data_IF_096937593934
#
_entry.id   IF_096937593934
#
_cell.length_a   1.000
_cell.length_b   1.000
_cell.length_c   1.000
_cell.angle_alpha   90.00
_cell.angle_beta   90.00
_cell.angle_gamma   90.00
#
_symmetry.space_group_name_H-M   'P 1'
#
loop_
_entity.id
_entity.type
_entity.pdbx_description
1 polymer ?
#
# COMPACT_ATOMS: atom_id res chain seq x y z
N UNK A 1 -20.55 31.22 21.06
CA UNK A 1 -20.05 30.23 19.46
C UNK A 1 -18.57 31.26 19.59
N UNK A 2 -17.68 30.24 19.24
CA UNK A 2 -16.30 30.27 19.51
C UNK A 2 -16.12 31.76 17.51
N UNK A 3 -15.58 32.08 17.65
CA UNK A 3 -15.29 33.13 16.24
C UNK A 3 -13.94 32.65 15.61
N UNK A 4 -14.47 32.15 14.29
CA UNK A 4 -13.99 31.08 13.72
C UNK A 4 -12.89 32.16 12.63
N UNK A 5 -11.70 32.48 13.22
CA UNK A 5 -10.61 33.54 12.79
C UNK A 5 -10.02 32.94 11.83
N UNK A 6 -9.97 31.16 11.99
CA UNK A 6 -9.45 30.73 10.33
C UNK A 6 -9.55 30.71 9.28
N UNK A 7 -11.17 31.57 8.95
CA UNK A 7 -11.37 31.66 7.31
C UNK A 7 -11.18 32.97 7.24
N UNK A 8 -10.81 33.99 8.38
CA UNK A 8 -10.68 35.14 8.06
C UNK A 8 -8.57 35.86 7.69
N UNK A 9 -7.67 34.78 8.37
CA UNK A 9 -6.57 34.77 8.16
C UNK A 9 -6.43 33.52 7.89
N UNK A 10 -6.32 32.51 7.59
CA UNK A 10 -5.92 31.29 7.48
C UNK A 10 -4.63 30.94 7.17
N UNK A 11 -3.60 32.08 7.30
CA UNK A 11 -1.98 32.00 7.59
C UNK A 11 -1.53 32.23 9.19
N UNK A 12 -2.50 32.78 9.79
CA UNK A 12 -2.24 33.30 11.07
C UNK A 12 -1.93 32.27 12.13
N UNK A 13 -0.81 31.92 13.35
CA UNK A 13 -0.25 30.90 13.38
C UNK A 13 -0.60 30.87 14.70
N UNK A 14 -0.43 32.42 15.51
CA UNK A 14 -1.35 32.50 16.63
C UNK A 14 -2.15 33.71 17.28
N UNK A 15 -2.42 33.31 18.13
CA UNK A 15 -3.45 34.83 18.44
C UNK A 15 -3.41 34.55 20.38
N UNK A 16 -3.77 35.69 20.66
CA UNK A 16 -4.63 35.66 21.94
C UNK A 16 -5.86 35.54 22.20
N UNK A 17 -6.57 34.89 23.16
CA UNK A 17 -7.84 34.39 23.27
C UNK A 17 -8.25 34.18 24.56
N UNK A 18 -9.31 34.17 24.93
CA UNK A 18 -9.78 33.89 26.10
C UNK A 18 -10.72 32.59 26.61
N UNK A 19 -10.10 31.73 27.81
CA UNK A 19 -11.07 30.26 27.64
C UNK A 19 -12.43 30.91 28.09
N UNK A 20 -13.38 30.20 27.63
CA UNK A 20 -15.20 30.67 27.40
C UNK A 20 -15.63 29.34 28.27
N UNK A 21 -14.74 27.91 27.90
CA UNK A 21 -15.83 26.80 28.62
C UNK A 21 -14.91 25.32 28.61
N UNK A 22 -14.86 24.83 29.68
CA UNK A 22 -14.10 23.60 29.68
C UNK A 22 -14.70 22.44 30.36
N UNK A 23 -14.60 21.58 29.22
CA UNK A 23 -15.30 20.29 28.65
C UNK A 23 -14.33 19.40 28.87
N UNK A 24 -14.97 18.01 29.02
CA UNK A 24 -14.35 16.87 29.60
C UNK A 24 -12.82 16.18 28.50
N UNK A 25 -13.82 17.11 27.21
CA UNK A 25 -12.20 16.25 25.84
C UNK A 25 -11.60 17.43 26.12
N UNK A 26 -11.61 19.21 26.54
CA UNK A 26 -10.41 20.52 26.50
C UNK A 26 -11.54 21.19 26.43
N UNK A 27 -10.44 22.41 25.84
CA UNK A 27 -11.25 24.09 25.96
C UNK A 27 -11.81 24.72 24.95
N UNK A 28 -13.01 25.19 25.00
CA UNK A 28 -13.19 26.13 24.18
C UNK A 28 -13.17 27.53 24.31
N UNK A 29 -12.70 28.29 23.16
CA UNK A 29 -12.14 29.59 22.70
C UNK A 29 -12.85 30.28 22.64
N UNK A 30 -12.63 31.62 23.23
CA UNK A 30 -13.91 33.01 22.04
C UNK A 30 -13.66 33.12 20.96
N UNK A 31 -12.49 33.17 20.35
CA UNK A 31 -11.93 33.30 19.16
C UNK A 31 -10.76 32.31 18.84
N UNK A 32 -10.67 31.50 17.75
CA UNK A 32 -10.12 30.30 17.36
C UNK A 32 -9.62 30.55 15.92
N UNK A 33 -8.04 30.31 15.97
CA UNK A 33 -7.60 30.31 14.31
C UNK A 33 -6.98 28.69 14.10
N UNK A 34 -7.71 27.21 14.88
CA UNK A 34 -7.53 26.42 14.93
C UNK A 34 -8.74 25.45 14.31
N UNK A 35 -8.19 25.47 13.21
CA UNK A 35 -9.75 24.44 12.21
C UNK A 35 -10.21 23.37 12.32
N UNK A 36 -11.21 23.32 12.72
CA UNK A 36 -12.03 22.06 13.10
C UNK A 36 -12.27 21.27 12.24
N UNK A 37 -12.03 20.14 12.41
CA UNK A 37 -12.07 18.89 11.31
C UNK A 37 -13.20 18.96 10.28
N UNK A 38 -13.01 19.14 8.92
CA UNK A 38 -14.58 19.53 8.08
C UNK A 38 -13.65 19.39 6.58
N UNK A 39 -14.85 18.77 5.66
CA UNK A 39 -14.28 18.89 4.25
C UNK A 39 -13.12 17.37 4.02
N UNK A 40 -12.95 17.15 4.75
CA UNK A 40 -12.09 15.94 4.65
C UNK A 40 -10.62 16.31 5.37
N UNK A 41 -10.47 17.21 5.82
CA UNK A 41 -9.34 17.83 5.92
C UNK A 41 -9.63 17.71 7.76
N UNK A 42 -8.12 16.79 8.76
CA UNK A 42 -8.48 16.73 9.85
C UNK A 42 -8.27 18.07 10.71
N UNK A 43 -8.59 18.04 12.00
CA UNK A 43 -8.32 19.18 12.89
C UNK A 43 -7.44 19.37 13.03
N UNK A 44 -6.92 20.76 13.40
CA UNK A 44 -5.36 20.91 13.76
C UNK A 44 -5.12 20.65 14.97
N UNK A 45 -3.75 20.74 15.21
CA UNK A 45 -3.14 20.31 16.26
C UNK A 45 -2.31 21.92 16.79
N UNK A 46 -1.87 21.55 17.87
CA UNK A 46 -0.95 22.49 18.60
C UNK A 46 -0.35 22.75 20.06
N UNK A 47 -0.52 24.46 20.27
CA UNK A 47 -0.74 24.32 22.26
C UNK A 47 -1.37 25.41 22.56
N UNK A 48 -1.90 25.64 23.57
CA UNK A 48 -2.18 26.97 24.62
C UNK A 48 -1.87 26.49 25.67
N UNK A 49 -1.24 28.32 25.56
CA UNK A 49 0.00 28.03 26.74
C UNK A 49 1.23 27.76 26.98
N UNK A 50 1.68 26.92 26.07
CA UNK A 50 3.05 25.71 25.28
C UNK A 50 2.11 24.43 26.11
N UNK A 51 0.69 24.17 26.81
CA UNK A 51 0.07 23.02 26.78
C UNK A 51 -0.06 22.08 25.66
N UNK A 52 0.23 21.20 25.14
CA UNK A 52 -0.44 20.58 23.75
C UNK A 52 -1.55 20.19 23.86
N UNK A 53 -2.59 20.51 22.82
CA UNK A 53 -3.36 19.89 22.08
C UNK A 53 -3.22 19.09 20.84
N UNK A 54 -4.01 17.90 20.96
CA UNK A 54 -3.63 16.99 20.16
C UNK A 54 -4.57 17.12 18.93
N UNK A 55 -6.00 17.58 18.93
CA UNK A 55 -6.89 17.43 17.90
C UNK A 55 -8.22 18.96 18.21
N UNK A 56 -8.41 19.06 17.07
CA UNK A 56 -9.75 20.21 17.64
C UNK A 56 -10.69 19.34 16.84
N UNK A 57 -12.13 19.49 17.43
CA UNK A 57 -13.39 19.15 16.85
C UNK A 57 -14.24 20.29 16.92
N UNK A 58 -15.17 20.07 15.94
CA UNK A 58 -16.46 20.20 16.06
C UNK A 58 -17.16 19.35 17.16
N UNK A 59 -17.79 19.85 18.18
CA UNK A 59 -18.88 18.86 19.26
C UNK A 59 -19.87 19.23 20.06
N UNK A 60 -20.64 18.78 19.70
CA UNK A 60 -22.10 19.92 19.91
C UNK A 60 -22.16 21.54 19.57
N UNK A 61 -21.98 21.44 18.29
CA UNK A 61 -21.40 22.77 17.98
C UNK A 61 -20.68 23.52 18.41
N UNK A 62 -19.86 23.35 19.39
CA UNK A 62 -18.55 23.56 20.15
C UNK A 62 -17.26 23.45 19.05
N UNK A 63 -16.40 24.71 19.26
CA UNK A 63 -14.84 24.02 18.43
C UNK A 63 -14.15 24.20 19.75
N UNK A 64 -13.72 22.69 20.07
CA UNK A 64 -13.19 21.96 21.27
C UNK A 64 -11.54 21.43 20.58
N UNK A 65 -10.67 22.20 21.95
CA UNK A 65 -9.37 21.89 21.79
C UNK A 65 -9.38 20.73 22.33
N UNK A 66 -8.62 19.53 21.88
CA UNK A 66 -8.80 18.06 22.78
C UNK A 66 -7.45 18.36 23.81
N UNK A 67 -7.42 18.39 24.82
CA UNK A 67 -6.46 18.91 25.43
C UNK A 67 -6.87 18.53 27.51
N UNK A 68 -5.47 18.11 28.00
CA UNK A 68 -5.66 18.08 29.68
C UNK A 68 -5.99 19.08 30.11
N UNK A 69 -7.17 19.61 30.58
CA UNK A 69 -7.63 20.62 31.25
C UNK A 69 -7.02 20.90 32.50
N UNK A 70 -6.53 19.98 33.33
CA UNK A 70 -5.91 20.35 34.48
C UNK A 70 -5.26 21.79 34.40
N UNK A 71 -5.89 23.03 35.58
CA UNK A 71 -4.78 24.29 36.11
C UNK A 71 -5.46 25.62 35.12
N UNK A 72 -6.04 24.80 34.11
CA UNK A 72 -6.99 25.93 33.15
C UNK A 72 -7.96 26.77 34.05
N UNK A 73 -8.78 27.97 33.96
CA UNK A 73 -9.50 28.06 34.13
C UNK A 73 -10.49 29.11 33.30
N UNK A 74 -11.60 29.04 33.23
CA UNK A 74 -12.64 29.96 32.46
C UNK A 74 -12.46 31.79 32.63
N UNK A 75 -12.31 32.04 31.69
CA UNK A 75 -12.39 33.70 31.87
C UNK A 75 -10.66 34.03 31.68
N UNK A 76 -9.77 32.94 32.02
CA UNK A 76 -8.56 32.82 31.49
C UNK A 76 -8.20 33.41 29.74
N UNK A 77 -7.09 34.56 29.72
CA UNK A 77 -5.93 34.80 28.46
C UNK A 77 -5.53 33.66 28.54
N UNK A 78 -5.19 33.17 27.24
CA UNK A 78 -4.78 32.31 26.78
C UNK A 78 -3.50 32.71 25.24
N UNK A 79 -2.85 32.36 25.38
CA UNK A 79 -2.08 31.90 23.65
C UNK A 79 -2.23 30.66 23.12
N UNK A 80 -3.02 30.83 22.01
CA UNK A 80 -3.22 29.79 21.24
C UNK A 80 -2.08 30.12 19.83
N UNK A 81 -1.30 28.56 19.49
CA UNK A 81 -0.15 28.21 18.19
C UNK A 81 -0.62 27.35 18.16
N UNK A 82 -0.82 27.15 16.66
CA UNK A 82 -1.01 25.78 15.72
C UNK A 82 0.26 25.36 15.08
N UNK A 83 -0.15 24.05 15.27
CA UNK A 83 1.50 23.36 14.45
C UNK A 83 1.07 23.60 12.91
N UNK A 84 1.94 24.50 12.96
CA UNK A 84 2.33 25.24 11.24
C UNK A 84 2.37 24.18 9.97
N UNK A 85 3.37 23.33 10.50
CA UNK A 85 3.82 22.33 9.55
C UNK A 85 2.62 21.42 8.66
N UNK A 86 1.76 20.86 9.89
CA UNK A 86 0.40 20.46 9.73
C UNK A 86 -0.70 20.61 9.15
N UNK A 87 -0.99 22.05 9.51
CA UNK A 87 -1.77 22.68 8.91
C UNK A 87 -1.56 23.17 7.26
N UNK A 88 -0.31 23.71 7.47
CA UNK A 88 0.07 23.95 5.72
C UNK A 88 0.07 22.83 4.57
N UNK A 89 0.62 21.54 5.15
CA UNK A 89 0.44 20.49 4.30
C UNK A 89 -0.83 19.85 4.28
N UNK A 90 -1.82 20.22 4.73
CA UNK A 90 -3.37 19.96 4.92
C UNK A 90 -3.96 20.91 3.64
N UNK A 91 -3.19 22.11 3.76
CA UNK A 91 -4.00 23.65 3.19
C UNK A 91 -3.56 23.07 1.32
N UNK A 92 -2.19 22.51 1.45
CA UNK A 92 -1.73 21.92 0.08
C UNK A 92 -2.50 21.10 -0.63
N UNK A 93 -2.70 19.49 0.44
CA UNK A 93 -3.38 18.50 -0.04
C UNK A 93 -4.36 18.74 -0.28
N UNK A 94 -4.99 19.52 0.43
CA UNK A 94 -6.73 19.75 -0.02
C UNK A 94 -6.85 21.27 -0.89
N UNK A 95 -6.12 22.01 -1.59
CA UNK A 95 -5.72 22.71 -3.19
C UNK A 95 -5.12 22.02 -4.27
N UNK A 96 -4.42 20.48 -3.69
CA UNK A 96 -4.14 19.76 -4.65
C UNK A 96 -5.09 19.17 -5.22
N UNK A 97 -6.27 18.56 -4.53
CA UNK A 97 -7.20 17.64 -4.46
C UNK A 97 -7.82 17.99 -5.14
N UNK A 98 -8.57 19.92 -5.13
CA UNK A 98 -9.26 20.55 -6.04
C UNK A 98 -8.67 20.69 -7.28
N UNK A 99 -7.53 20.84 -7.11
CA UNK A 99 -7.07 20.65 -8.93
C UNK A 99 -6.97 19.52 -9.70
N UNK A 100 -6.60 18.17 -8.71
CA UNK A 100 -6.95 17.23 -9.41
C UNK A 100 -8.46 17.03 -9.55
N UNK A 101 -9.42 16.75 -8.79
CA UNK A 101 -10.80 16.47 -9.17
C UNK A 101 -11.51 17.54 -10.62
N UNK A 102 -10.91 18.83 -10.10
CA UNK A 102 -11.68 19.94 -11.24
C UNK A 102 -10.44 19.41 -12.87
N UNK A 103 -9.48 19.15 -12.66
CA UNK A 103 -8.83 18.25 -14.07
C UNK A 103 -9.39 17.13 -14.36
N UNK A 104 -9.51 16.46 -13.84
CA UNK A 104 -10.40 14.92 -13.69
C UNK A 104 -11.72 15.20 -14.64
N UNK A 105 -12.46 16.46 -14.47
CA UNK A 105 -13.78 16.56 -14.09
C UNK A 105 -14.07 17.47 -16.09
N UNK A 106 -13.02 18.37 -15.77
CA UNK A 106 -12.99 19.16 -17.09
C UNK A 106 -12.02 18.67 -18.38
N UNK A 107 -11.27 17.74 -17.89
CA UNK A 107 -10.40 17.19 -19.31
C UNK A 107 -10.87 15.41 -20.18
N UNK A 108 -10.95 14.86 -18.51
CA UNK A 108 -11.74 13.74 -19.08
C UNK A 108 -12.93 13.06 -18.64
N UNK A 109 -14.03 13.97 -17.98
CA UNK A 109 -15.14 14.38 -17.59
C UNK A 109 -15.15 13.08 -16.83
N UNK A 110 -14.59 13.04 -15.73
CA UNK A 110 -14.90 12.14 -15.06
C UNK A 110 -14.80 12.80 -13.42
N UNK A 111 -16.08 12.25 -12.94
CA UNK A 111 -16.36 12.55 -11.87
C UNK A 111 -15.91 12.26 -10.74
N UNK A 112 -15.90 13.00 -9.35
CA UNK A 112 -15.48 13.15 -8.14
C UNK A 112 -16.79 11.81 -7.31
N UNK A 113 -16.36 10.96 -6.52
CA UNK A 113 -17.74 10.16 -5.83
C UNK A 113 -16.42 10.61 -4.29
N UNK A 114 -15.58 10.50 -3.92
CA UNK A 114 -15.07 10.30 -2.28
C UNK A 114 -13.66 11.03 -2.52
N UNK A 115 -13.20 11.69 -1.23
CA UNK A 115 -11.92 11.84 -1.07
C UNK A 115 -11.64 11.01 0.64
N UNK A 116 -10.41 11.30 0.37
CA UNK A 116 -9.62 10.84 1.67
C UNK A 116 -8.27 11.82 1.76
N UNK A 117 -7.67 12.36 2.64
CA UNK A 117 -6.76 13.18 2.99
C UNK A 117 -6.05 13.14 4.22
N UNK A 118 -5.40 12.12 4.03
CA UNK A 118 -4.36 11.56 4.68
C UNK A 118 -2.98 12.21 5.32
N UNK A 119 -2.00 11.41 5.93
CA UNK A 119 -0.85 12.27 6.49
C UNK A 119 0.06 11.55 5.63
N UNK A 120 -0.44 10.86 5.15
CA UNK A 120 0.80 10.79 3.66
C UNK A 120 0.24 10.08 2.15
N UNK A 121 -0.69 10.08 2.28
CA UNK A 121 -1.52 9.94 0.93
C UNK A 121 -2.61 10.82 1.10
N UNK A 122 -3.06 11.33 -0.74
CA UNK A 122 -3.85 11.97 -0.81
C UNK A 122 -5.14 10.67 -2.12
N UNK A 123 -6.09 10.58 -1.55
CA UNK A 123 -7.05 9.37 -2.74
C UNK A 123 -8.14 10.24 -2.73
N UNK A 124 -8.40 9.84 -4.25
CA UNK A 124 -9.54 10.17 -4.71
C UNK A 124 -10.55 9.25 -5.62
N UNK A 125 -11.97 8.84 -5.45
CA UNK A 125 -12.24 7.92 -5.60
C UNK A 125 -13.01 8.59 -7.30
N UNK A 126 -13.24 7.64 -7.66
CA UNK A 126 -13.56 8.32 -9.33
C UNK A 126 -15.25 8.08 -9.53
N UNK A 127 -15.62 8.14 -10.39
CA UNK A 127 -17.52 7.79 -11.00
C UNK A 127 -16.98 6.60 -12.15
N UNK A 128 -15.76 6.61 -12.30
CA UNK A 128 -15.19 5.50 -13.59
C UNK A 128 -14.97 3.96 -12.54
N UNK A 129 -15.35 3.28 -13.30
CA UNK A 129 -14.74 1.61 -13.31
C UNK A 129 -13.42 1.41 -13.70
N UNK A 130 -12.77 1.84 -14.76
CA UNK A 130 -11.51 2.00 -14.93
C UNK A 130 -10.62 3.11 -15.56
N UNK A 131 -9.65 3.50 -15.58
CA UNK A 131 -8.91 4.76 -15.98
C UNK A 131 -7.90 4.52 -16.29
N UNK A 132 -6.74 4.92 -17.88
CA UNK A 132 -5.56 4.00 -18.01
C UNK A 132 -4.80 5.07 -17.41
N UNK A 133 -3.50 4.32 -17.42
CA UNK A 133 -2.48 4.83 -16.95
C UNK A 133 -1.96 6.48 -18.01
N UNK A 134 -1.97 6.54 -19.48
CA UNK A 134 -2.29 8.01 -19.82
C UNK A 134 -2.99 8.62 -19.67
N UNK A 135 -4.04 8.40 -18.96
CA UNK A 135 -4.63 9.31 -18.60
C UNK A 135 -4.48 10.05 -17.27
N UNK A 136 -3.72 8.90 -16.14
CA UNK A 136 -3.50 9.42 -15.12
C UNK A 136 -2.30 10.61 -15.04
N UNK A 137 -1.43 10.28 -15.96
CA UNK A 137 0.03 10.74 -16.20
C UNK A 137 -0.77 11.77 -17.35
N UNK A 138 -1.15 12.19 -17.85
CA UNK A 138 -1.88 13.52 -18.66
C UNK A 138 -2.52 14.24 -17.80
N UNK A 139 -3.41 13.85 -16.81
CA UNK A 139 -3.83 14.78 -15.04
C UNK A 139 -2.49 14.98 -14.57
N UNK A 140 -1.58 14.31 -14.33
CA UNK A 140 -0.03 14.59 -13.15
C UNK A 140 0.72 15.78 -13.74
N UNK A 141 0.98 15.80 -15.11
CA UNK A 141 1.11 16.66 -16.48
C UNK A 141 0.54 18.17 -15.86
N UNK A 142 -0.77 17.83 -15.89
CA UNK A 142 -1.68 18.97 -16.65
C UNK A 142 -1.35 19.99 -14.80
N UNK A 143 -1.94 18.79 -13.86
CA UNK A 143 -1.52 19.58 -12.40
C UNK A 143 -0.63 20.64 -12.34
N UNK A 144 0.67 19.86 -12.50
CA UNK A 144 1.79 19.99 -12.07
C UNK A 144 2.28 21.24 -13.28
N UNK A 145 1.48 21.46 -14.28
CA UNK A 145 1.87 22.77 -15.17
C UNK A 145 1.26 24.08 -14.79
N UNK A 146 -0.08 23.63 -13.71
CA UNK A 146 -0.90 24.69 -13.31
C UNK A 146 -0.34 24.91 -11.85
N UNK A 147 0.29 24.21 -11.27
CA UNK A 147 1.31 24.47 -9.97
C UNK A 147 2.40 25.80 -10.76
N UNK A 148 2.81 25.56 -11.61
CA UNK A 148 3.95 26.01 -11.98
C UNK A 148 3.00 27.57 -12.68
N UNK A 149 2.20 27.64 -12.75
CA UNK A 149 1.38 28.77 -13.38
C UNK A 149 1.13 29.83 -12.38
N UNK A 150 1.30 29.45 -11.40
CA UNK A 150 1.32 29.67 -9.91
C UNK A 150 -0.56 30.51 -9.97
N UNK A 151 -1.13 29.94 -10.28
CA UNK A 151 -3.14 30.28 -10.44
C UNK A 151 -3.69 30.80 -9.16
N UNK A 152 -3.97 31.86 -9.14
CA UNK A 152 -4.83 32.63 -7.50
C UNK A 152 -5.70 31.26 -6.74
N UNK A 153 -5.59 31.18 -5.64
CA UNK A 153 -6.78 30.82 -5.07
C UNK A 153 -7.56 31.78 -4.54
N UNK A 154 -8.76 32.15 -4.66
CA UNK A 154 -9.68 33.28 -3.94
C UNK A 154 -10.91 32.35 -3.14
N UNK A 155 -11.42 33.03 -2.43
CA UNK A 155 -12.94 32.73 -1.70
C UNK A 155 -14.02 33.51 -2.27
N UNK A 156 -15.18 33.06 -2.28
CA UNK A 156 -16.18 33.95 -2.09
C UNK A 156 -17.60 33.34 -0.57
N UNK A 157 -17.20 34.56 0.22
CA UNK A 157 -17.72 33.57 1.51
C UNK A 157 -19.45 34.30 1.63
N UNK A 158 -20.37 33.61 2.50
CA UNK A 158 -21.29 34.28 3.02
C UNK A 158 -22.56 34.17 1.86
N UNK A 159 -22.04 33.21 0.57
CA UNK A 159 -22.95 32.94 -0.37
C UNK A 159 -24.36 32.61 0.01
N UNK A 160 -25.60 33.06 -0.29
CA UNK A 160 -26.84 32.11 -0.06
C UNK A 160 -26.83 30.40 -1.28
N UNK A 161 -27.94 30.10 -0.73
CA UNK A 161 -28.15 29.02 -1.58
C UNK A 161 -28.17 28.71 -2.91
N UNK A 162 -28.87 30.06 -3.36
CA UNK A 162 -29.39 30.09 -4.82
C UNK A 162 -28.42 30.64 -5.58
N UNK A 163 -27.71 32.49 -5.20
CA UNK A 163 -26.58 32.94 -5.52
C UNK A 163 -25.35 32.02 -5.56
N UNK A 164 -25.33 30.88 -5.90
CA UNK A 164 -24.23 29.84 -5.28
C UNK A 164 -24.78 28.63 -6.31
N UNK A 165 -25.66 28.29 -6.61
CA UNK A 165 -26.13 27.26 -7.77
C UNK A 165 -25.85 28.01 -9.16
N UNK A 166 -26.26 29.36 -8.97
CA UNK A 166 -25.96 30.22 -9.82
C UNK A 166 -24.18 29.94 -11.03
N UNK A 167 -23.81 29.24 -10.01
CA UNK A 167 -21.95 29.53 -10.73
C UNK A 167 -21.99 28.22 -11.21
N UNK A 168 -22.67 27.16 -11.58
CA UNK A 168 -22.32 26.26 -12.61
C UNK A 168 -21.02 25.35 -11.95
N UNK A 169 -21.24 25.03 -10.58
CA UNK A 169 -20.25 24.19 -9.71
C UNK A 169 -20.57 22.71 -10.80
N UNK A 170 -18.96 22.07 -10.32
CA UNK A 170 -19.40 20.35 -11.37
C UNK A 170 -19.43 19.25 -10.15
N UNK A 171 -20.59 19.71 -8.45
CA UNK A 171 -21.27 19.79 -7.61
C UNK A 171 -21.92 20.30 -7.13
N UNK A 172 -23.23 19.53 -6.84
CA UNK A 172 -24.10 19.99 -6.13
C UNK A 172 -23.87 20.55 -4.98
N UNK A 173 -24.17 21.28 -4.14
CA UNK A 173 -24.05 21.75 -2.67
C UNK A 173 -24.89 21.35 -1.90
N UNK A 174 -24.17 21.26 -0.62
CA UNK A 174 -24.87 19.78 0.30
C UNK A 174 -24.90 20.56 1.97
N UNK A 175 -24.95 21.83 1.73
CA UNK A 175 -25.30 22.65 2.81
C UNK A 175 -26.63 23.71 2.73
N UNK A 176 -26.99 23.99 3.72
CA UNK A 176 -28.35 24.68 3.53
C UNK A 176 -28.08 26.59 3.51
N UNK A 177 -27.16 26.54 4.37
CA UNK A 177 -26.82 27.98 4.19
C UNK A 177 -25.69 28.21 4.00
N UNK A 178 -25.11 29.59 4.26
CA UNK A 178 -23.41 29.95 4.11
C UNK A 178 -22.78 29.94 3.34
N UNK A 179 -22.84 29.68 2.42
CA UNK A 179 -21.52 28.66 1.20
C UNK A 179 -20.93 29.00 1.06
N UNK A 180 -19.72 29.01 1.04
CA UNK A 180 -18.06 29.22 0.83
C UNK A 180 -17.99 28.41 -0.20
N UNK A 181 -17.38 29.62 -1.32
CA UNK A 181 -16.68 28.80 -2.55
C UNK A 181 -15.20 28.93 -2.70
N UNK A 182 -14.28 27.97 -2.92
CA UNK A 182 -13.39 28.11 -3.04
C UNK A 182 -13.19 28.46 -4.85
N UNK A 183 -12.22 29.21 -5.53
CA UNK A 183 -11.84 29.30 -6.88
C UNK A 183 -10.51 29.04 -6.88
N UNK A 184 -10.15 28.28 -7.81
CA UNK A 184 -8.87 27.88 -8.12
C UNK A 184 -8.96 28.75 -9.63
N UNK A 185 -8.27 29.56 -9.62
CA UNK A 185 -8.04 30.50 -10.91
C UNK A 185 -8.18 29.52 -12.10
N UNK A 186 -9.02 29.26 -13.68
CA UNK A 186 -8.72 28.47 -14.44
C UNK A 186 -8.38 27.02 -14.24
N UNK A 187 -8.78 26.42 -13.31
CA UNK A 187 -8.08 25.30 -12.49
C UNK A 187 -9.81 24.61 -12.09
N UNK A 188 -10.50 24.93 -10.87
CA UNK A 188 -11.70 23.96 -10.25
C UNK A 188 -12.49 25.72 -9.69
N UNK A 189 -13.97 25.54 -9.65
CA UNK A 189 -14.92 26.51 -8.33
C UNK A 189 -15.77 25.53 -8.08
N UNK A 190 -15.81 25.51 -6.65
CA UNK A 190 -16.44 24.25 -5.58
C UNK A 190 -16.95 25.06 -4.43
N UNK A 191 -18.13 24.67 -4.19
CA UNK A 191 -18.37 24.91 -2.78
C UNK A 191 -17.18 23.47 -1.54
N UNK A 192 -16.52 24.67 -0.90
CA UNK A 192 -15.87 23.84 -0.04
C UNK A 192 -15.76 24.84 1.69
N UNK A 193 -15.32 24.21 2.62
CA UNK A 193 -15.03 24.92 4.04
C UNK A 193 -14.05 24.22 4.46
N UNK A 194 -13.19 24.47 3.75
CA UNK A 194 -11.61 24.01 4.19
C UNK A 194 -10.39 24.28 3.60
N UNK A 195 -9.45 24.50 4.15
CA UNK A 195 -8.70 25.62 3.89
C UNK A 195 -7.86 25.47 3.08
N UNK A 196 -7.11 26.27 2.01
CA UNK A 196 -6.48 26.00 1.02
C UNK A 196 -4.90 27.23 0.95
N UNK A 197 -4.65 26.77 0.10
CA UNK A 197 -3.26 27.94 0.10
C UNK A 197 -3.43 29.03 -1.15
N UNK A 198 -2.73 30.25 -0.54
CA UNK A 198 -3.42 31.27 -1.72
C UNK A 198 -3.08 31.53 -3.01
N UNK A 199 -1.95 30.79 -3.51
CA UNK A 199 -1.74 30.03 -4.95
C UNK A 199 -1.35 28.25 -4.83
N UNK A 200 -1.58 28.06 -6.33
CA UNK A 200 -1.17 26.79 -6.91
C UNK A 200 0.05 26.35 -6.53
N UNK A 201 1.32 27.65 -6.69
CA UNK A 201 2.50 27.02 -6.67
C UNK A 201 3.04 26.67 -5.14
N UNK A 202 2.00 27.25 -3.91
CA UNK A 202 2.53 26.64 -2.82
C UNK A 202 2.23 24.88 -2.62
N UNK A 203 1.41 24.48 -3.77
CA UNK A 203 1.46 23.27 -3.70
C UNK A 203 2.72 22.60 -3.99
N UNK A 204 3.62 22.87 -4.85
CA UNK A 204 4.79 22.48 -5.30
C UNK A 204 5.04 21.84 -6.47
N UNK A 205 4.33 20.00 -5.82
CA UNK A 205 3.81 18.92 -6.38
C UNK A 205 3.26 18.11 -6.45
N UNK A 206 1.90 17.46 -7.14
CA UNK A 206 1.59 16.59 -7.23
C UNK A 206 2.37 14.88 -7.89
N UNK A 207 2.35 13.62 -6.96
CA UNK A 207 2.95 12.42 -7.66
C UNK A 207 1.47 11.35 -7.86
N UNK A 208 1.82 10.72 -8.92
CA UNK A 208 0.53 9.71 -9.01
C UNK A 208 1.67 8.76 -8.25
N UNK A 209 1.07 7.99 -8.03
CA UNK A 209 1.60 6.86 -7.09
C UNK A 209 0.94 5.17 -7.17
N UNK A 210 -0.36 5.34 -7.42
CA UNK A 210 -1.00 3.68 -7.96
C UNK A 210 -2.83 4.49 -7.95
N UNK A 211 -3.56 3.39 -8.40
CA UNK A 211 -4.68 3.32 -8.25
C UNK A 211 -4.87 1.86 -7.72
N UNK A 212 -6.25 1.96 -6.97
CA UNK A 212 -6.75 1.03 -7.11
C UNK A 212 -8.34 0.59 -7.34
N UNK A 213 -8.83 -0.81 -7.00
CA UNK A 213 -10.56 -0.52 -7.04
C UNK A 213 -11.54 -0.97 -6.44
N UNK A 214 -12.11 -0.51 -6.35
CA UNK A 214 -13.42 -0.09 -4.81
C UNK A 214 -14.86 -0.10 -4.96
N UNK A 215 -15.13 -1.16 -4.49
CA UNK A 215 -17.23 -0.80 -5.36
C UNK A 215 -17.53 -0.53 -6.44
N UNK A 216 -16.25 -1.25 -7.20
CA UNK A 216 -16.97 -0.83 -8.84
C UNK A 216 -16.28 0.51 -9.36
N UNK A 217 -15.57 1.16 -8.36
CA UNK A 217 -15.05 2.55 -8.95
C UNK A 217 -13.36 2.26 -8.37
N UNK A 218 -12.49 3.39 -9.43
CA UNK A 218 -11.26 3.93 -9.50
C UNK A 218 -11.10 4.60 -8.31
N UNK A 219 -9.82 4.04 -7.62
CA UNK A 219 -9.48 5.34 -6.51
C UNK A 219 -8.26 5.42 -6.79
N UNK A 220 -8.08 6.52 -7.24
CA UNK A 220 -6.36 7.29 -7.12
C UNK A 220 -5.48 7.35 -5.79
N UNK A 221 -4.27 7.28 -5.62
CA UNK A 221 -3.49 7.11 -4.95
C UNK A 221 -2.28 8.43 -5.09
N UNK A 222 -2.20 9.67 -4.55
CA UNK A 222 -1.44 10.82 -4.91
C UNK A 222 -0.49 11.40 -3.73
N UNK A 223 0.46 11.29 -4.02
CA UNK A 223 1.59 12.03 -2.96
C UNK A 223 0.97 13.59 -3.34
N UNK A 224 1.52 14.83 -2.17
CA UNK A 224 2.01 16.22 -2.54
C UNK A 224 3.01 16.87 -2.10
N UNK A 225 3.82 17.53 -2.29
CA UNK A 225 4.98 18.58 -1.99
C UNK A 225 5.86 17.65 -1.25
N UNK A 226 6.05 17.69 -0.13
CA UNK A 226 7.32 16.95 0.35
C UNK A 226 7.11 15.33 0.43
N UNK A 227 6.11 15.05 0.71
CA UNK A 227 5.25 13.36 -0.04
C UNK A 227 5.73 13.06 -1.23
N UNK A 228 5.61 13.82 -1.97
CA UNK A 228 5.95 13.20 -3.51
C UNK A 228 7.13 13.41 -3.55
N UNK A 229 8.12 14.52 -3.30
CA UNK A 229 9.24 14.46 -3.39
C UNK A 229 9.78 13.14 -2.43
N UNK A 230 9.33 13.11 -1.63
CA UNK A 230 10.04 11.48 -0.44
C UNK A 230 9.82 10.18 -1.78
N UNK A 231 8.18 10.31 -2.23
CA UNK A 231 8.36 8.84 -3.10
C UNK A 231 9.63 8.80 -4.35
N UNK A 232 9.36 10.26 -5.14
CA UNK A 232 10.41 9.93 -6.29
C UNK A 232 12.05 9.69 -5.61
N UNK A 233 12.16 9.94 -4.52
CA UNK A 233 13.39 9.77 -4.03
C UNK A 233 13.76 8.26 -3.49
N UNK A 234 12.47 8.04 -3.00
CA UNK A 234 12.54 6.02 -2.62
C UNK A 234 12.47 5.73 -4.09
N UNK A 235 11.64 5.54 -5.00
CA UNK A 235 11.71 4.94 -6.32
C UNK A 235 13.29 4.99 -6.78
N UNK A 236 13.60 6.09 -6.83
CA UNK A 236 15.35 6.49 -7.41
C UNK A 236 16.33 5.63 -6.59
N UNK A 237 16.31 5.57 -5.37
CA UNK A 237 16.78 4.56 -4.47
C UNK A 237 16.90 3.04 -4.76
N UNK A 238 15.25 2.55 -4.97
CA UNK A 238 14.98 0.94 -5.51
C UNK A 238 15.26 0.75 -6.82
N UNK A 239 15.54 1.64 -7.49
CA UNK A 239 16.04 1.31 -8.80
C UNK A 239 17.24 1.41 -9.20
N UNK A 240 18.31 2.14 -8.20
CA UNK A 240 19.65 2.25 -8.15
C UNK A 240 19.78 0.90 -7.82
N UNK A 241 19.63 0.29 -6.54
CA UNK A 241 19.78 -0.55 -5.90
C UNK A 241 19.33 -2.08 -6.70
N UNK A 242 18.33 -1.57 -7.30
CA UNK A 242 18.23 -2.74 -8.14
C UNK A 242 18.97 -2.78 -9.75
N UNK A 243 19.44 -1.92 -10.15
CA UNK A 243 20.76 -1.50 -10.88
C UNK A 243 21.72 -2.45 -10.58
N UNK A 244 22.50 -2.31 -9.69
CA UNK A 244 23.26 -2.81 -8.62
C UNK A 244 23.43 -4.14 -8.46
N UNK A 245 22.21 -4.39 -8.35
CA UNK A 245 21.96 -6.02 -8.43
C UNK A 245 22.17 -7.10 -9.95
N UNK A 246 21.91 -5.93 -10.48
CA UNK A 246 21.74 -6.47 -12.29
C UNK A 246 23.08 -6.21 -12.66
N UNK A 247 24.14 -5.09 -12.42
CA UNK A 247 25.03 -4.63 -13.16
C UNK A 247 24.46 -4.08 -14.08
N UNK A 248 23.52 -3.41 -13.95
CA UNK A 248 22.46 -2.48 -15.28
C UNK A 248 22.27 -1.49 -14.88
N UNK A 249 22.54 -0.45 -15.62
CA UNK A 249 21.79 1.30 -16.11
C UNK A 249 20.32 1.14 -15.68
N UNK A 250 19.64 2.11 -15.09
CA UNK A 250 18.66 1.86 -14.89
C UNK A 250 17.36 1.53 -16.16
N UNK A 251 18.07 2.28 -17.21
CA UNK A 251 16.78 1.79 -18.36
C UNK A 251 17.24 0.69 -18.72
N UNK A 252 17.91 0.10 -18.58
CA UNK A 252 18.43 -1.54 -18.87
C UNK A 252 18.11 -2.25 -17.91
N UNK A 253 17.54 -2.24 -16.71
CA UNK A 253 17.10 -3.01 -15.49
C UNK A 253 16.28 -3.86 -16.26
N UNK A 254 15.27 -3.50 -16.44
CA UNK A 254 13.87 -4.73 -17.79
C UNK A 254 14.49 -5.81 -18.48
N UNK A 255 15.63 -5.15 -19.16
CA UNK A 255 16.01 -6.06 -20.36
C UNK A 255 17.10 -6.94 -19.54
N UNK A 256 18.42 -6.58 -18.81
CA UNK A 256 18.45 -7.37 -18.07
C UNK A 256 17.69 -8.77 -16.82
N UNK A 257 17.09 -7.99 -16.68
CA UNK A 257 16.07 -8.89 -15.97
C UNK A 257 15.20 -10.13 -16.77
N UNK A 258 15.03 -9.50 -17.77
CA UNK A 258 14.51 -10.62 -18.90
C UNK A 258 15.75 -12.07 -19.07
N UNK A 259 16.78 -11.24 -19.24
CA UNK A 259 17.89 -12.05 -19.69
C UNK A 259 17.97 -13.43 -17.93
N UNK A 260 17.96 -12.61 -17.10
CA UNK A 260 18.81 -13.27 -15.92
C UNK A 260 16.94 -14.18 -15.28
N UNK A 261 16.19 -14.07 -16.01
CA UNK A 261 15.17 -15.01 -16.08
C UNK A 261 15.09 -16.23 -17.29
N UNK A 262 15.25 -15.73 -18.18
CA UNK A 262 15.97 -16.39 -19.42
C UNK A 262 17.03 -17.71 -19.28
N UNK A 263 18.30 -17.51 -18.63
CA UNK A 263 18.95 -17.86 -17.99
C UNK A 263 18.74 -19.01 -16.54
N UNK A 264 17.89 -18.30 -16.03
CA UNK A 264 17.73 -19.55 -14.90
C UNK A 264 16.38 -20.53 -15.40
N UNK A 265 15.71 -19.94 -16.01
CA UNK A 265 14.92 -20.78 -16.67
C UNK A 265 15.47 -22.11 -17.87
N UNK A 266 16.85 -21.99 -18.38
CA UNK A 266 17.73 -22.59 -18.92
C UNK A 266 18.82 -23.71 -18.39
N UNK A 267 19.46 -22.69 -16.72
CA UNK A 267 19.92 -23.66 -15.84
C UNK A 267 18.77 -24.49 -15.20
N UNK A 268 17.63 -24.07 -14.98
CA UNK A 268 16.64 -25.59 -14.70
C UNK A 268 16.25 -26.52 -15.30
N UNK A 269 16.49 -26.46 -16.98
CA UNK A 269 16.05 -27.25 -17.72
C UNK A 269 17.56 -28.20 -17.92
N UNK A 270 18.66 -27.53 -17.71
CA UNK A 270 19.95 -28.31 -18.03
C UNK A 270 20.14 -28.60 -16.29
N UNK A 271 20.07 -28.49 -15.36
CA UNK A 271 19.38 -29.16 -14.26
C UNK A 271 18.99 -30.37 -14.27
N UNK A 272 17.50 -30.31 -14.97
CA UNK A 272 17.09 -31.28 -14.82
C UNK A 272 17.62 -32.44 -16.07
N UNK A 273 17.65 -32.36 -16.86
CA UNK A 273 18.53 -33.07 -17.81
C UNK A 273 19.78 -33.84 -17.08
N UNK A 274 20.84 -33.25 -16.27
CA UNK A 274 21.98 -33.64 -15.31
C UNK A 274 21.58 -34.60 -14.76
N UNK A 275 20.22 -34.53 -13.87
CA UNK A 275 19.97 -35.14 -12.72
C UNK A 275 18.99 -36.19 -12.90
N UNK A 276 18.86 -36.30 -14.53
CA UNK A 276 17.83 -37.26 -15.14
C UNK A 276 18.93 -38.75 -15.53
N UNK A 277 20.50 -37.92 -15.99
CA UNK A 277 21.62 -38.51 -16.40
C UNK A 277 21.98 -39.46 -15.12
N UNK A 278 22.31 -38.34 -14.33
CA UNK A 278 22.87 -38.99 -13.22
C UNK A 278 21.93 -40.44 -12.48
N UNK A 279 20.98 -39.81 -12.69
CA UNK A 279 19.60 -40.92 -12.23
C UNK A 279 19.97 -42.19 -13.07
N UNK A 280 20.34 -42.17 -13.92
CA UNK A 280 20.43 -43.07 -15.21
C UNK A 280 21.79 -44.12 -14.79
N UNK A 281 22.69 -43.25 -14.38
CA UNK A 281 24.15 -43.99 -14.45
C UNK A 281 24.30 -44.16 -12.89
N UNK A 282 23.66 -43.86 -11.84
CA UNK A 282 23.61 -44.56 -10.26
C UNK A 282 22.38 -45.07 -10.40
N UNK A 283 21.06 -45.79 -11.38
CA UNK A 283 20.64 -47.00 -11.36
C UNK A 283 21.55 -48.13 -12.04
N UNK A 284 22.05 -47.64 -12.67
CA UNK A 284 23.18 -48.88 -13.22
C UNK A 284 24.39 -49.11 -12.42
N UNK A 285 24.86 -48.33 -11.75
CA UNK A 285 25.49 -48.86 -10.50
C UNK A 285 25.24 -49.74 -9.53
N UNK A 286 24.06 -49.46 -9.37
CA UNK A 286 23.14 -50.41 -8.04
C UNK A 286 22.41 -51.14 -8.95
N UNK A 287 22.03 -51.56 -10.17
CA UNK A 287 21.35 -52.64 -10.63
C UNK A 287 21.04 -54.04 -9.74
N UNK A 288 22.23 -54.27 -9.42
CA UNK A 288 21.86 -55.74 -8.72
C UNK A 288 21.91 -55.24 -7.07
N UNK A 289 21.53 -54.17 -6.46
CA UNK A 289 21.27 -53.98 -5.64
C UNK A 289 19.68 -53.89 -5.77
N UNK A 290 18.53 -54.48 -4.23
CA UNK A 290 17.12 -54.39 -4.39
C UNK A 290 17.40 -53.13 -3.47
N UNK A 291 17.70 -52.29 -2.89
CA UNK A 291 17.65 -50.95 -1.96
C UNK A 291 18.84 -50.17 -1.87
N UNK A 292 18.66 -49.03 -2.52
CA UNK A 292 20.06 -48.14 -2.26
C UNK A 292 20.04 -46.96 -2.00
N UNK A 293 20.35 -45.90 -1.41
CA UNK A 293 20.38 -44.25 -0.95
C UNK A 293 20.96 -43.80 -2.21
N UNK A 294 20.03 -42.75 -2.94
CA UNK A 294 20.53 -42.01 -3.60
C UNK A 294 21.23 -40.54 -3.44
N UNK A 295 22.02 -40.13 -3.70
CA UNK A 295 22.43 -38.70 -3.56
C UNK A 295 21.32 -37.26 -4.42
N UNK A 296 20.59 -38.03 -5.24
CA UNK A 296 19.35 -36.74 -5.64
C UNK A 296 17.84 -37.59 -5.67
N UNK A 297 17.33 -36.62 -5.89
CA UNK A 297 15.68 -36.94 -5.56
C UNK A 297 15.14 -38.14 -6.59
N UNK A 298 14.36 -38.72 -5.71
CA UNK A 298 13.73 -40.13 -6.06
C UNK A 298 13.13 -39.72 -7.38
N UNK A 299 12.63 -38.65 -7.90
CA UNK A 299 11.58 -38.57 -8.33
C UNK A 299 12.08 -38.57 -9.73
N UNK A 300 13.78 -38.54 -10.18
CA UNK A 300 14.54 -38.38 -11.07
C UNK A 300 14.92 -39.90 -11.81
N UNK A 301 14.27 -41.54 -10.91
CA UNK A 301 14.59 -42.44 -10.77
C UNK A 301 13.06 -42.94 -11.93
N UNK A 302 12.03 -42.25 -11.72
CA UNK A 302 10.73 -43.03 -12.24
C UNK A 302 10.95 -43.39 -13.66
N UNK A 303 11.23 -43.04 -14.13
CA UNK A 303 11.45 -43.43 -15.94
C UNK A 303 13.07 -44.57 -16.14
N UNK A 304 13.52 -44.77 -15.00
CA UNK A 304 14.58 -45.23 -15.28
C UNK A 304 14.38 -47.25 -14.67
N UNK A 305 13.61 -47.12 -13.78
CA UNK A 305 14.01 -48.31 -12.74
C UNK A 305 12.53 -49.18 -13.42
N UNK A 306 13.31 -50.86 -14.12
CA UNK A 306 12.65 -51.75 -14.60
C UNK A 306 12.97 -52.53 -13.81
N UNK A 307 13.32 -53.03 -12.65
CA UNK A 307 13.10 -53.88 -11.67
C UNK A 307 13.05 -53.67 -9.96
N UNK A 308 12.57 -54.37 -9.53
CA UNK A 308 12.14 -54.44 -8.26
C UNK A 308 13.17 -53.44 -7.48
N UNK A 309 12.91 -52.49 -6.94
CA UNK A 309 14.16 -51.55 -6.16
C UNK A 309 13.24 -50.57 -5.35
N UNK A 310 14.14 -50.34 -4.10
CA UNK A 310 13.57 -49.09 -3.07
C UNK A 310 14.65 -48.16 -2.97
N UNK A 311 14.42 -47.15 -3.56
CA UNK A 311 15.05 -45.98 -3.40
C UNK A 311 14.86 -44.66 -2.67
N UNK A 312 16.01 -44.29 -1.61
CA UNK A 312 15.61 -43.61 -0.67
C UNK A 312 16.70 -42.27 -1.44
N UNK A 313 16.06 -40.66 -1.02
CA UNK A 313 17.11 -39.80 -1.28
C UNK A 313 16.84 -38.70 0.40
N UNK A 314 17.74 -38.33 0.80
CA UNK A 314 17.63 -37.58 1.95
C UNK A 314 18.32 -36.13 2.33
N UNK A 315 16.39 -35.50 1.87
CA UNK A 315 16.94 -34.23 1.59
C UNK A 315 17.43 -33.67 2.70
N UNK A 316 17.45 -32.01 2.72
CA UNK A 316 17.55 -31.38 4.02
C UNK A 316 16.58 -31.53 5.23
N UNK A 317 15.23 -31.38 5.07
CA UNK A 317 14.55 -31.56 6.06
C UNK A 317 13.60 -32.92 5.93
N UNK A 318 13.32 -33.57 4.71
CA UNK A 318 12.35 -34.62 4.59
C UNK A 318 13.73 -35.85 3.87
N UNK A 319 13.40 -37.19 4.16
CA UNK A 319 13.43 -37.88 3.22
C UNK A 319 12.31 -38.30 2.08
N UNK A 320 12.86 -38.73 0.74
CA UNK A 320 12.04 -38.98 -0.47
C UNK A 320 11.97 -39.98 -0.55
N UNK A 321 11.15 -41.46 -0.77
CA UNK A 321 11.39 -42.61 -1.21
C UNK A 321 10.96 -43.12 -2.45
N UNK A 322 11.74 -43.78 -3.04
CA UNK A 322 10.15 -44.49 -4.15
C UNK A 322 10.74 -46.07 -4.32
N UNK A 323 9.70 -46.56 -4.61
CA UNK A 323 9.47 -48.15 -4.40
C UNK A 323 8.84 -48.65 -5.83
N UNK A 324 9.63 -49.36 -6.27
CA UNK A 324 9.79 -50.04 -7.57
C UNK A 324 8.97 -51.89 -7.35
N UNK A 325 7.94 -52.22 -7.64
CA UNK A 325 7.33 -53.37 -7.31
C UNK A 325 6.51 -53.97 -7.74
N UNK A 326 5.72 -54.61 -6.86
CA UNK A 326 4.62 -55.35 -6.92
C UNK A 326 3.38 -54.60 -5.63
N UNK A 327 2.24 -54.34 -6.30
CA UNK A 327 1.33 -53.41 -5.07
C UNK A 327 1.09 -54.32 -3.58
N UNK A 328 1.06 -55.69 -3.83
CA UNK A 328 1.30 -56.61 -2.45
C UNK A 328 2.40 -56.58 -1.64
N UNK A 329 3.79 -56.51 -1.99
CA UNK A 329 5.08 -56.09 -1.76
C UNK A 329 4.74 -54.64 -1.03
N UNK A 330 4.51 -53.72 -1.97
CA UNK A 330 4.50 -52.95 -1.46
C UNK A 330 3.92 -52.38 0.25
N UNK A 331 2.61 -53.07 -0.45
CA UNK A 331 1.54 -52.66 1.23
C UNK A 331 2.20 -53.62 2.73
N UNK A 332 2.76 -54.79 1.99
CA UNK A 332 3.39 -55.71 3.18
C UNK A 332 4.70 -54.76 3.64
N UNK A 333 5.22 -53.84 2.72
CA UNK A 333 6.32 -52.58 3.12
C UNK A 333 5.96 -51.72 3.98
N UNK A 334 4.55 -50.96 3.33
CA UNK A 334 4.28 -49.69 4.05
C UNK A 334 3.38 -49.98 5.37
N UNK A 335 2.88 -51.18 5.77
CA UNK A 335 2.44 -51.49 7.05
C UNK A 335 3.59 -51.12 8.02
N UNK A 336 4.83 -51.97 7.70
CA UNK A 336 5.91 -52.24 8.75
C UNK A 336 6.55 -50.91 8.61
N UNK A 337 6.52 -49.63 8.01
CA UNK A 337 7.42 -48.72 8.16
C UNK A 337 6.19 -47.14 8.65
N UNK A 338 5.12 -47.71 8.64
CA UNK A 338 4.06 -46.52 9.25
C UNK A 338 4.46 -45.99 10.38
N UNK A 339 4.19 -46.93 11.11
CA UNK A 339 4.88 -46.61 13.07
C UNK A 339 5.87 -45.07 12.74
N UNK A 340 7.12 -45.44 11.56
CA UNK A 340 7.98 -44.05 11.44
C UNK A 340 7.38 -42.80 10.94
N UNK A 341 6.58 -42.89 10.80
CA UNK A 341 5.93 -41.38 10.36
C UNK A 341 5.54 -41.44 8.77
N UNK A 342 6.10 -42.78 7.94
CA UNK A 342 6.18 -42.97 6.33
C UNK A 342 4.93 -42.83 6.10
N UNK A 343 4.82 -41.92 4.71
CA UNK A 343 3.44 -41.41 4.34
C UNK A 343 3.82 -41.87 2.88
N UNK A 344 3.04 -42.10 1.75
CA UNK A 344 3.43 -42.22 0.40
C UNK A 344 2.09 -43.22 0.24
N UNK A 345 2.15 -43.48 -1.50
CA UNK A 345 1.14 -44.28 -2.20
C UNK A 345 1.39 -43.98 -3.62
N UNK A 346 1.01 -44.98 -4.72
CA UNK A 346 1.16 -45.38 -5.57
C UNK A 346 0.07 -45.74 -6.40
N UNK A 347 0.76 -46.52 -8.12
CA UNK A 347 -0.19 -47.52 -8.76
C UNK A 347 1.13 -48.36 -8.84
N UNK A 348 0.92 -49.79 -8.72
CA UNK A 348 1.50 -50.90 -9.73
C UNK A 348 2.12 -50.40 -11.08
N UNK A 349 3.61 -50.21 -11.27
CA UNK A 349 4.61 -51.27 -10.35
C UNK A 349 5.14 -49.75 -9.31
N UNK A 350 5.03 -48.74 -9.27
CA UNK A 350 5.42 -47.20 -9.08
C UNK A 350 5.04 -46.92 -7.82
N UNK A 351 5.64 -46.53 -6.56
CA UNK A 351 4.85 -46.44 -5.76
C UNK A 351 6.50 -44.89 -5.01
N UNK A 352 5.65 -44.13 -4.06
CA UNK A 352 6.33 -43.03 -3.52
C UNK A 352 6.19 -42.22 -2.33
N UNK A 353 7.13 -41.37 -2.04
CA UNK A 353 6.63 -40.77 -0.85
C UNK A 353 7.57 -40.39 -0.13
N UNK A 354 7.32 -39.86 1.53
CA UNK A 354 8.24 -39.33 2.14
C UNK A 354 7.90 -39.44 3.85
N UNK A 355 9.32 -39.18 4.45
CA UNK A 355 9.29 -39.78 5.65
C UNK A 355 10.00 -38.37 6.41
N UNK A 356 9.88 -37.90 7.47
CA UNK A 356 10.25 -37.02 8.59
C UNK A 356 11.48 -37.13 9.06
N UNK A 357 12.33 -36.41 8.64
CA UNK A 357 14.31 -35.92 8.75
C UNK A 357 14.42 -37.06 10.25
N UNK A 358 13.81 -38.16 10.87
CA UNK A 358 14.58 -38.59 12.32
C UNK A 358 14.81 -40.13 12.39
N UNK A 359 14.45 -40.80 10.84
CA UNK A 359 13.96 -42.55 10.82
C UNK A 359 14.80 -43.19 9.53
N UNK A 360 15.17 -42.33 8.95
CA UNK A 360 15.45 -42.85 7.28
C UNK A 360 16.30 -43.47 7.44
N UNK A 361 17.89 -43.50 8.41
CA UNK A 361 18.63 -45.21 7.52
C UNK A 361 17.91 -46.49 8.40
N UNK A 362 17.24 -46.40 9.63
CA UNK A 362 16.53 -47.82 10.48
C UNK A 362 15.28 -47.73 9.41
N UNK A 363 14.98 -46.89 8.34
CA UNK A 363 13.48 -47.30 7.54
C UNK A 363 14.82 -47.87 6.14
N UNK A 364 15.96 -47.40 5.84
CA UNK A 364 16.60 -47.58 4.46
C UNK A 364 17.12 -49.46 5.33
N UNK A 365 17.69 -49.37 6.23
CA UNK A 365 17.99 -50.51 6.48
C UNK A 365 17.08 -51.81 6.62
N UNK A 366 16.23 -51.61 7.27
CA UNK A 366 14.91 -52.47 6.98
C UNK A 366 14.56 -52.66 5.63
N UNK A 367 13.77 -51.97 4.79
CA UNK A 367 13.44 -52.11 3.54
C UNK A 367 14.32 -53.13 2.88
N UNK A 368 15.77 -52.79 2.84
CA UNK A 368 16.75 -54.02 2.69
C UNK A 368 17.25 -55.13 2.62
N UNK A 369 16.70 -55.31 4.19
CA UNK A 369 16.81 -57.14 4.58
C UNK A 369 15.38 -57.62 4.62
N UNK A 370 14.14 -56.88 3.62
CA UNK A 370 13.04 -57.49 3.65
C UNK A 370 13.00 -57.53 2.38
N UNK A 371 13.31 -56.97 1.03
CA UNK A 371 12.79 -57.15 -0.44
C UNK A 371 14.11 -58.01 -0.82
N UNK A 372 15.12 -57.79 -0.23
CA UNK A 372 16.29 -59.21 -0.78
C UNK A 372 15.75 -60.51 0.33
#
# INVERSE_FOLDING_TARGET
MSEKEYYNNPYCQNIETEIVEITTKGLVLSSTISYPEGGGQPGDSGTINASPYSDTQLIDSKIVHVIESEGFKVGEKVKLTINWSHRYFFMKQHTAQHMLSGLFFTLFNIGTVSVHQGVDILTIETDKAEISQEILFALEDAVNQKIRDNHKVTYLSHLTLEEAEELNLRRSIKVDSDVRIVQIEGVDQIACGGLHVNSTAEVEQVCYVGQEVIRGHVRTIWKVADKAKQAMRQNAEIVERVGQKLSAQPLNILSSLDKLWEEKESLASENRKLVHQMASLIYESHKNEIAFISPIPVSAFVDKINKETFILYEGEDKANWLYYGTKAKFQALLAQIQPFGVKGGGREPLFQGMVKKRINRAVFQYCKGKIG
#
